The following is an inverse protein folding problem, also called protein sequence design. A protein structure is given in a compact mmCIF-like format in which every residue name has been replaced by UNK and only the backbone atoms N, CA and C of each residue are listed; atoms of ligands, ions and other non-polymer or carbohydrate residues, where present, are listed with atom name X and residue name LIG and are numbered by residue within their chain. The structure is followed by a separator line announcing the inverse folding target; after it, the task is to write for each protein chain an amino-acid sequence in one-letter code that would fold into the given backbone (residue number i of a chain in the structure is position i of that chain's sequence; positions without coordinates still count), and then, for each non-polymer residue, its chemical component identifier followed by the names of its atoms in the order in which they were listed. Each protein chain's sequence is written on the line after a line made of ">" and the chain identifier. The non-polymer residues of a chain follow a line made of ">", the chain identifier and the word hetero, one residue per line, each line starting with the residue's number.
data_IF_205290085303
#
_entry.id   IF_205290085303
#
_cell.length_a   1.000
_cell.length_b   1.000
_cell.length_c   1.000
_cell.angle_alpha   90.00
_cell.angle_beta   90.00
_cell.angle_gamma   90.00
#
_symmetry.space_group_name_H-M   'P 1'
#
loop_
_entity.id
_entity.type
_entity.pdbx_description
1 polymer ?
#
# COMPACT_ATOMS: atom_id res chain seq x y z
N UNK A 1 -41.91 17.30 -54.51
CA UNK A 1 -41.00 17.25 -53.85
C UNK A 1 -41.34 16.63 -52.56
N UNK A 2 -41.35 15.33 -52.10
CA UNK A 2 -41.76 15.65 -50.41
C UNK A 2 -41.34 13.97 -49.87
N UNK A 3 -40.46 13.66 -49.58
CA UNK A 3 -39.85 12.20 -49.05
C UNK A 3 -40.34 11.25 -48.16
N UNK A 4 -41.17 10.12 -47.92
CA UNK A 4 -41.38 9.01 -47.23
C UNK A 4 -40.68 8.63 -46.37
N UNK A 5 -40.36 9.11 -45.49
CA UNK A 5 -39.69 8.51 -44.19
C UNK A 5 -40.30 7.07 -44.05
N UNK A 6 -39.31 6.21 -44.15
CA UNK A 6 -39.62 4.57 -43.89
C UNK A 6 -38.84 4.78 -42.51
N UNK A 7 -39.89 4.28 -41.61
CA UNK A 7 -39.58 4.06 -39.74
C UNK A 7 -38.42 2.58 -39.72
N UNK A 8 -37.93 2.52 -39.78
CA UNK A 8 -36.58 1.24 -39.40
C UNK A 8 -37.05 1.13 -38.07
N UNK A 9 -37.84 0.24 -37.67
CA UNK A 9 -37.55 -0.19 -36.24
C UNK A 9 -35.77 -1.14 -36.11
N UNK A 10 -36.09 -0.32 -35.04
CA UNK A 10 -34.34 -0.82 -34.62
C UNK A 10 -34.81 -1.45 -33.42
N UNK A 11 -33.93 -2.89 -33.89
CA UNK A 11 -34.24 -3.82 -33.17
C UNK A 11 -33.79 -3.47 -31.94
N UNK A 12 -34.07 -3.39 -30.66
CA UNK A 12 -33.70 -3.10 -29.20
C UNK A 12 -32.73 -4.39 -28.88
N UNK A 13 -31.52 -4.95 -28.74
CA UNK A 13 -30.76 -5.79 -29.05
C UNK A 13 -30.40 -5.56 -27.22
N UNK A 14 -31.09 -6.17 -26.56
CA UNK A 14 -30.76 -6.19 -24.74
C UNK A 14 -29.13 -6.54 -24.61
N UNK A 15 -28.16 -5.99 -24.36
CA UNK A 15 -27.07 -5.83 -23.82
C UNK A 15 -27.40 -6.75 -22.81
N UNK A 16 -27.10 -8.33 -22.84
CA UNK A 16 -26.92 -9.32 -21.57
C UNK A 16 -25.47 -8.66 -21.57
N UNK A 17 -25.36 -8.03 -20.05
CA UNK A 17 -24.34 -7.98 -18.92
C UNK A 17 -23.36 -9.18 -18.86
N UNK A 18 -22.39 -8.85 -19.92
CA UNK A 18 -21.28 -10.09 -20.07
C UNK A 18 -21.19 -10.64 -18.44
N UNK A 19 -20.68 -11.90 -18.19
CA UNK A 19 -20.44 -12.02 -16.63
C UNK A 19 -19.06 -11.50 -17.06
N UNK A 20 -17.94 -10.67 -15.70
CA UNK A 20 -16.95 -10.59 -15.91
C UNK A 20 -15.78 -11.33 -16.18
N UNK A 21 -15.10 -11.53 -17.30
CA UNK A 21 -14.30 -12.56 -17.56
C UNK A 21 -13.10 -12.60 -16.71
N UNK A 22 -13.18 -13.90 -16.25
CA UNK A 22 -11.98 -14.18 -15.09
C UNK A 22 -10.81 -13.45 -14.93
N UNK A 23 -10.22 -12.38 -13.93
CA UNK A 23 -8.88 -12.07 -14.41
C UNK A 23 -7.87 -12.69 -13.92
N UNK A 24 -7.65 -13.22 -15.55
CA UNK A 24 -6.14 -14.14 -15.49
C UNK A 24 -4.81 -13.45 -15.48
N UNK A 25 -4.04 -13.01 -14.88
CA UNK A 25 -2.79 -11.96 -14.92
C UNK A 25 -1.76 -13.18 -14.77
N UNK A 26 -0.43 -13.10 -16.01
CA UNK A 26 -0.02 -13.99 -15.69
C UNK A 26 1.70 -12.99 -14.99
N UNK A 27 1.86 -11.81 -15.43
CA UNK A 27 2.57 -10.97 -14.76
C UNK A 27 2.40 -10.44 -13.47
N UNK A 28 3.00 -10.82 -12.28
CA UNK A 28 2.97 -10.52 -11.06
C UNK A 28 2.74 -8.95 -11.36
N UNK A 29 1.57 -8.58 -10.10
CA UNK A 29 1.11 -7.27 -9.71
C UNK A 29 1.74 -7.04 -7.99
N UNK A 30 2.66 -6.24 -7.91
CA UNK A 30 2.73 -5.94 -6.33
C UNK A 30 2.84 -4.42 -6.18
N UNK A 31 2.47 -4.09 -5.01
CA UNK A 31 2.16 -2.56 -4.18
C UNK A 31 2.86 -2.74 -2.79
N UNK A 32 3.52 -1.24 -2.50
CA UNK A 32 3.77 -1.15 -1.34
C UNK A 32 2.35 -0.57 -0.58
N UNK A 33 2.47 -0.34 0.87
CA UNK A 33 1.66 0.31 1.73
C UNK A 33 2.20 0.74 3.12
N UNK A 34 2.39 2.06 3.12
CA UNK A 34 3.21 2.49 4.66
C UNK A 34 1.91 1.79 5.48
N UNK A 35 2.22 1.56 6.52
CA UNK A 35 1.44 0.77 7.50
C UNK A 35 -0.05 0.28 7.13
N UNK A 36 0.53 -0.66 6.52
CA UNK A 36 -0.87 -1.64 5.92
C UNK A 36 -1.58 -2.55 7.45
N UNK A 37 -2.40 -3.09 7.11
CA UNK A 37 -3.72 -3.93 8.23
C UNK A 37 -2.52 -4.85 8.88
N UNK A 38 -2.33 -5.05 10.16
CA UNK A 38 -1.34 -5.87 10.75
C UNK A 38 0.41 -5.47 10.09
N UNK A 39 0.43 -4.13 10.03
CA UNK A 39 2.22 -4.16 9.39
C UNK A 39 2.38 -4.25 8.60
N UNK A 40 1.55 -5.23 7.77
CA UNK A 40 1.59 -5.45 5.83
C UNK A 40 2.14 -3.96 5.59
N UNK A 41 3.58 -4.17 5.02
CA UNK A 41 3.81 -3.65 3.75
C UNK A 41 4.05 -3.82 2.30
N UNK A 42 3.60 -5.14 1.97
CA UNK A 42 3.57 -4.61 0.74
C UNK A 42 2.68 -6.51 0.50
N UNK A 43 2.01 -5.93 -0.78
CA UNK A 43 1.91 -7.11 -1.25
C UNK A 43 2.06 -7.91 -2.76
N UNK A 44 2.03 -9.20 -3.26
CA UNK A 44 2.04 -9.94 -4.58
C UNK A 44 1.28 -10.57 -5.07
N UNK A 45 0.55 -10.03 -5.81
CA UNK A 45 -0.52 -10.81 -6.67
C UNK A 45 -0.18 -11.71 -7.91
N UNK A 46 -0.22 -13.20 -7.56
CA UNK A 46 0.16 -13.81 -8.76
C UNK A 46 -1.47 -15.21 -9.45
N UNK A 47 -1.94 -14.84 -10.42
CA UNK A 47 -3.34 -15.52 -10.64
C UNK A 47 -4.02 -15.14 -9.42
N UNK A 48 -4.33 -16.00 -9.12
CA UNK A 48 -5.61 -16.02 -7.85
C UNK A 48 -4.84 -15.93 -6.80
N UNK A 49 -3.75 -16.26 -6.31
CA UNK A 49 -2.84 -16.22 -5.01
C UNK A 49 -2.51 -14.62 -5.02
N UNK A 50 -2.47 -14.21 -3.94
CA UNK A 50 -2.31 -13.23 -3.08
C UNK A 50 -1.23 -13.35 -2.14
N UNK A 51 -0.70 -12.63 -1.82
CA UNK A 51 0.64 -12.68 -0.21
C UNK A 51 1.00 -10.97 0.11
N UNK A 52 0.45 -11.30 1.46
CA UNK A 52 0.56 -9.87 2.30
C UNK A 52 2.36 -10.34 2.74
N UNK A 53 2.78 -9.74 3.11
CA UNK A 53 4.09 -9.47 3.67
C UNK A 53 4.42 -8.41 4.39
N UNK A 54 4.97 -8.43 5.91
CA UNK A 54 5.38 -7.40 6.41
C UNK A 54 6.82 -7.69 6.82
N UNK A 55 7.51 -6.57 7.26
CA UNK A 55 8.99 -6.83 8.42
C UNK A 55 8.93 -8.06 9.39
N UNK A 56 10.24 -8.50 9.25
CA UNK A 56 10.27 -9.76 10.58
C UNK A 56 10.30 -9.26 11.96
N UNK A 57 10.71 -9.52 12.86
CA UNK A 57 10.66 -9.15 14.57
C UNK A 57 11.94 -8.85 14.69
N UNK A 58 13.39 -8.96 13.32
CA UNK A 58 14.06 -8.03 13.29
C UNK A 58 14.61 -6.41 12.85
N UNK A 59 13.14 -6.06 11.95
CA UNK A 59 13.38 -5.02 11.14
C UNK A 59 13.84 -3.87 12.17
N UNK A 60 15.02 -3.51 12.44
CA UNK A 60 15.23 -2.18 13.93
C UNK A 60 14.40 -0.44 13.19
N UNK A 61 13.69 -1.22 12.31
CA UNK A 61 12.91 0.02 11.37
C UNK A 61 11.21 -0.59 11.06
N UNK A 62 10.55 -0.78 11.91
CA UNK A 62 9.38 -1.14 11.75
C UNK A 62 8.56 0.00 11.14
N UNK A 63 8.98 1.33 11.19
CA UNK A 63 8.51 2.67 10.79
C UNK A 63 9.88 3.11 9.95
N UNK A 64 9.42 3.75 8.55
CA UNK A 64 10.44 4.38 7.36
C UNK A 64 11.42 5.14 8.00
N UNK A 65 12.36 5.90 7.36
CA UNK A 65 13.28 6.43 8.24
C UNK A 65 12.94 7.76 8.84
N UNK A 66 13.59 8.16 10.13
CA UNK A 66 13.37 9.09 10.59
C UNK A 66 14.68 9.50 10.59
N UNK A 67 14.34 11.35 10.33
CA UNK A 67 15.74 12.15 10.46
C UNK A 67 16.09 12.37 8.96
N UNK A 68 17.19 12.84 8.92
CA UNK A 68 18.12 13.72 7.60
C UNK A 68 18.82 12.84 6.98
N UNK A 69 18.71 11.68 7.63
CA UNK A 69 19.35 9.96 6.51
C UNK A 69 18.89 9.89 5.44
N UNK A 70 19.73 9.26 4.29
CA UNK A 70 19.03 8.61 3.36
C UNK A 70 17.50 7.57 3.10
N UNK A 71 17.09 8.00 2.30
CA UNK A 71 15.18 7.49 2.85
C UNK A 71 14.93 6.63 2.18
N UNK A 72 16.35 5.85 1.42
CA UNK A 72 16.44 4.29 0.69
C UNK A 72 17.19 3.26 0.79
N UNK A 73 18.42 3.86 1.65
CA UNK A 73 18.97 2.95 2.15
C UNK A 73 18.08 1.77 2.80
N UNK A 74 17.14 1.97 3.46
CA UNK A 74 16.37 0.84 4.45
C UNK A 74 15.90 -0.22 3.62
N UNK A 75 15.42 0.10 2.39
CA UNK A 75 14.92 -0.86 1.44
C UNK A 75 15.88 -1.67 1.02
N UNK A 76 17.29 -1.39 0.72
CA UNK A 76 18.20 -2.48 0.42
C UNK A 76 18.03 -3.28 1.45
N UNK A 77 18.12 -3.39 2.49
CA UNK A 77 18.20 -3.74 4.08
C UNK A 77 17.00 -4.55 4.44
N UNK A 78 15.59 -4.19 3.71
CA UNK A 78 14.38 -4.71 4.20
C UNK A 78 14.42 -5.99 4.34
N UNK A 79 13.98 -6.90 5.02
CA UNK A 79 13.89 -8.06 5.56
C UNK A 79 12.31 -8.05 5.32
N UNK A 80 11.35 -8.96 4.42
CA UNK A 80 10.23 -9.40 4.88
C UNK A 80 10.08 -10.80 5.52
N UNK A 81 9.38 -11.09 6.88
CA UNK A 81 9.44 -12.24 7.60
C UNK A 81 8.05 -12.36 7.78
N UNK A 82 7.18 -11.88 7.95
CA UNK A 82 5.83 -11.96 8.65
C UNK A 82 4.52 -11.83 7.30
N UNK A 83 4.10 -12.88 7.03
CA UNK A 83 3.30 -13.67 5.58
C UNK A 83 2.10 -13.65 6.06
N UNK A 84 0.96 -13.27 4.91
CA UNK A 84 -0.36 -14.04 5.05
C UNK A 84 -0.21 -14.32 3.85
N UNK A 85 -1.59 -15.45 3.17
CA UNK A 85 -1.56 -16.25 1.74
C UNK A 85 -2.80 -16.09 1.90
N UNK A 86 -3.25 -15.61 0.72
CA UNK A 86 -4.89 -15.90 0.24
C UNK A 86 -5.00 -16.58 -1.37
N UNK A 87 -6.13 -17.09 -1.29
CA UNK A 87 -6.62 -17.83 -2.87
C UNK A 87 -8.15 -16.44 -2.94
N UNK A 88 -8.10 -15.21 -4.06
CA UNK A 88 -8.79 -14.30 -3.72
C UNK A 88 -10.34 -15.09 -4.99
N UNK A 89 -10.15 -15.94 -5.24
CA UNK A 89 -11.10 -16.67 -6.25
C UNK A 89 -12.31 -17.43 -5.13
N UNK A 90 -11.79 -17.83 -4.15
CA UNK A 90 -12.58 -18.57 -3.17
C UNK A 90 -12.52 -18.11 -2.21
N UNK A 91 -11.77 -16.90 -1.52
CA UNK A 91 -12.04 -15.95 -0.57
C UNK A 91 -11.48 -14.17 -0.92
N UNK A 92 -12.02 -13.93 -1.81
CA UNK A 92 -12.27 -12.46 -2.21
C UNK A 92 -11.89 -11.05 -0.86
N UNK A 93 -12.47 -11.65 0.38
CA UNK A 93 -12.20 -11.20 1.20
C UNK A 93 -11.48 -11.12 2.67
N UNK A 94 -10.50 -11.89 2.09
CA UNK A 94 -8.89 -12.50 2.51
C UNK A 94 -9.47 -12.70 4.21
N UNK A 95 -10.27 -13.50 4.55
CA UNK A 95 -10.65 -14.42 5.74
C UNK A 95 -9.49 -15.13 6.18
N UNK A 96 -9.06 -16.07 5.65
CA UNK A 96 -8.43 -17.35 6.00
C UNK A 96 -7.01 -17.26 5.31
N UNK A 97 -6.51 -17.06 6.43
CA UNK A 97 -5.20 -17.11 6.05
C UNK A 97 -4.15 -18.65 5.88
N UNK A 98 -3.95 -18.72 4.60
CA UNK A 98 -3.70 -19.92 4.13
C UNK A 98 -1.84 -20.19 4.25
N UNK A 99 -1.19 -19.46 4.78
CA UNK A 99 0.19 -19.40 4.42
C UNK A 99 0.75 -20.70 5.46
N UNK A 100 0.16 -21.00 6.38
CA UNK A 100 0.91 -22.08 6.75
C UNK A 100 0.89 -23.79 6.16
N UNK A 101 -0.26 -23.08 5.59
CA UNK A 101 -1.08 -25.14 4.96
C UNK A 101 -0.32 -25.01 3.66
N UNK A 102 0.28 -23.45 3.24
CA UNK A 102 0.88 -23.26 1.35
C UNK A 102 2.32 -23.33 2.28
N UNK A 103 2.57 -23.53 2.51
CA UNK A 103 4.12 -23.19 2.61
C UNK A 103 4.81 -22.97 1.59
N UNK A 104 4.91 -24.08 0.84
CA UNK A 104 5.85 -24.15 -0.43
C UNK A 104 5.40 -22.65 -1.03
N UNK A 105 4.16 -22.72 -1.09
CA UNK A 105 3.77 -21.56 -2.38
C UNK A 105 4.25 -20.08 -1.87
N UNK A 106 3.68 -20.13 -0.18
CA UNK A 106 4.30 -18.81 0.86
C UNK A 106 5.16 -18.15 0.09
N UNK A 107 6.25 -19.35 0.54
CA UNK A 107 8.02 -19.14 0.43
C UNK A 107 8.39 -18.75 -1.07
N UNK A 108 7.75 -19.15 -2.30
CA UNK A 108 8.19 -18.93 -3.85
C UNK A 108 7.55 -17.85 -3.51
N UNK A 109 6.35 -17.05 -3.38
CA UNK A 109 5.79 -15.59 -3.58
C UNK A 109 6.42 -14.62 -2.87
N UNK A 110 7.09 -14.93 -1.47
CA UNK A 110 7.74 -14.08 -0.65
C UNK A 110 9.28 -13.75 -1.49
N UNK A 111 9.68 -14.79 -1.70
CA UNK A 111 11.25 -14.92 -2.51
C UNK A 111 10.96 -14.13 -3.53
N UNK A 112 10.23 -14.12 -4.30
CA UNK A 112 9.59 -13.09 -5.68
C UNK A 112 9.72 -12.08 -5.41
N UNK A 113 8.64 -11.77 -4.33
CA UNK A 113 8.51 -10.37 -3.82
C UNK A 113 9.95 -9.98 -3.34
N UNK A 114 10.61 -10.05 -2.45
CA UNK A 114 12.36 -9.57 -2.01
C UNK A 114 13.16 -9.41 -3.35
N UNK A 115 12.85 -10.05 -4.54
CA UNK A 115 13.90 -10.25 -5.49
C UNK A 115 12.94 -8.78 -6.02
N UNK A 116 11.83 -8.15 -6.34
CA UNK A 116 11.35 -7.41 -6.90
C UNK A 116 11.37 -6.20 -6.36
N UNK A 117 11.86 -6.22 -4.93
CA UNK A 117 12.17 -4.88 -4.46
C UNK A 117 14.18 -4.75 -4.15
N UNK A 118 14.76 -5.62 -4.35
CA UNK A 118 16.09 -6.11 -4.34
C UNK A 118 15.75 -4.97 -5.69
N UNK A 119 15.45 -5.43 -6.79
CA UNK A 119 15.39 -4.67 -7.91
C UNK A 119 15.18 -3.41 -8.16
N UNK A 120 14.07 -2.76 -7.50
CA UNK A 120 13.59 -1.60 -7.51
C UNK A 120 14.65 -0.75 -6.28
N UNK A 121 15.52 -0.80 -5.09
CA UNK A 121 16.28 -0.85 -4.33
C UNK A 121 17.69 -0.23 -5.04
N UNK A 122 17.45 -1.25 -6.37
CA UNK A 122 19.13 -1.14 -6.98
C UNK A 122 18.69 -0.02 -8.38
N UNK A 123 17.45 0.43 -8.55
CA UNK A 123 17.22 1.13 -9.77
C UNK A 123 16.91 2.45 -9.18
N UNK A 124 16.66 2.66 -7.31
CA UNK A 124 15.96 3.89 -6.86
C UNK A 124 17.58 5.16 -6.58
N UNK A 125 17.26 6.31 -6.96
CA UNK A 125 18.08 7.30 -6.37
C UNK A 125 18.23 7.19 -5.17
N UNK A 126 19.55 7.51 -4.49
CA UNK A 126 19.54 7.74 -3.23
C UNK A 126 18.60 8.85 -2.95
N UNK A 127 18.02 8.99 -1.91
CA UNK A 127 16.55 9.93 -1.16
C UNK A 127 17.73 10.40 -0.44
N UNK A 128 18.15 11.83 -0.24
CA UNK A 128 18.72 12.69 0.53
C UNK A 128 18.35 14.00 0.85
N UNK A 129 18.34 14.29 2.25
CA UNK A 129 17.44 15.72 2.46
C UNK A 129 16.54 16.01 2.44
N UNK A 130 15.54 14.77 2.58
CA UNK A 130 13.76 14.75 2.50
C UNK A 130 13.84 15.29 4.39
N UNK A 131 13.26 16.30 4.13
CA UNK A 131 12.67 16.74 5.58
C UNK A 131 11.49 16.86 5.45
N UNK A 132 10.92 15.85 6.60
CA UNK A 132 9.40 16.20 7.25
C UNK A 132 8.92 17.49 6.94
N UNK A 133 8.28 18.44 6.35
CA UNK A 133 7.54 19.48 6.20
C UNK A 133 7.00 19.66 7.85
N UNK A 134 7.18 20.48 8.51
CA UNK A 134 6.80 21.01 9.87
C UNK A 134 5.18 21.51 9.44
N UNK A 135 4.04 20.87 10.36
CA UNK A 135 2.95 20.91 9.09
C UNK A 135 2.60 22.67 9.50
N UNK A 136 2.42 23.36 8.94
CA UNK A 136 1.51 24.94 9.30
C UNK A 136 0.62 24.55 10.89
N UNK A 137 0.81 25.49 11.66
CA UNK A 137 0.57 26.01 12.87
C UNK A 137 -0.04 26.77 12.78
N UNK A 138 -1.04 27.13 13.93
CA UNK A 138 -1.36 26.29 14.35
C UNK A 138 -2.62 25.24 13.44
N UNK A 139 -2.65 23.81 13.96
CA UNK A 139 -3.64 22.82 13.74
C UNK A 139 -4.38 22.41 14.14
N UNK A 140 -5.56 22.36 14.06
CA UNK A 140 -6.76 21.59 14.66
C UNK A 140 -6.63 20.48 14.00
N UNK A 141 -6.67 19.48 15.19
CA UNK A 141 -6.62 18.35 15.34
C UNK A 141 -8.14 17.80 14.96
N UNK A 142 -8.74 17.25 14.71
CA UNK A 142 -10.02 16.59 14.50
C UNK A 142 -10.57 15.49 15.42
N UNK A 143 -9.54 14.80 15.91
CA UNK A 143 -9.42 13.45 16.65
C UNK A 143 -9.88 13.77 17.70
N UNK A 144 -9.35 14.93 18.62
CA UNK A 144 -9.15 15.06 20.14
C UNK A 144 -10.20 17.36 20.04
N UNK A 145 -10.63 17.38 18.86
CA UNK A 145 -11.29 18.57 18.73
C UNK A 145 -11.10 19.90 19.23
N UNK A 146 -9.28 20.17 19.36
CA UNK A 146 -8.22 21.20 19.89
C UNK A 146 -7.58 21.29 19.17
N UNK A 147 -7.42 22.85 18.68
CA UNK A 147 -6.18 23.40 18.26
C UNK A 147 -4.77 23.44 18.79
N UNK A 148 -4.23 22.47 18.49
CA UNK A 148 -2.58 22.00 18.90
C UNK A 148 -2.16 23.55 18.53
N UNK A 149 -1.77 24.11 19.73
CA UNK A 149 -0.34 24.67 19.58
C UNK A 149 0.99 24.48 20.01
N UNK A 150 1.57 24.61 18.52
CA UNK A 150 3.02 23.94 18.65
C UNK A 150 3.93 24.32 19.40
N UNK A 151 4.66 23.63 20.12
CA UNK A 151 5.50 24.49 20.97
C UNK A 151 6.91 24.66 19.82
N UNK A 152 6.94 25.64 20.55
CA UNK A 152 8.82 26.38 19.58
C UNK A 152 9.68 25.37 19.84
N UNK A 153 10.30 24.62 18.77
CA UNK A 153 11.63 23.69 18.87
C UNK A 153 12.47 24.16 19.70
N UNK A 154 12.68 25.33 20.66
CA UNK A 154 13.80 25.92 21.15
C UNK A 154 13.01 25.96 23.10
N UNK A 155 12.31 24.98 23.12
CA UNK A 155 12.03 24.30 24.37
C UNK A 155 12.14 25.83 25.50
N UNK A 156 11.87 27.13 25.12
CA UNK A 156 11.49 28.02 26.12
C UNK A 156 10.05 28.21 26.30
N UNK A 157 9.71 27.30 26.96
CA UNK A 157 8.26 28.07 28.00
C UNK A 157 8.53 29.56 28.19
N UNK A 158 7.61 30.33 27.55
CA UNK A 158 7.42 31.36 28.32
C UNK A 158 6.84 31.24 29.00
N UNK A 159 7.22 31.65 30.08
CA UNK A 159 5.95 31.60 31.86
C UNK A 159 5.48 32.63 31.21
N UNK A 160 4.23 32.50 31.46
CA UNK A 160 3.04 33.86 31.36
C UNK A 160 3.30 34.69 32.95
N UNK A 161 3.80 34.97 32.80
CA UNK A 161 3.51 36.18 34.20
C UNK A 161 2.10 36.63 33.80
N UNK A 162 1.20 36.30 34.63
CA UNK A 162 -0.21 37.04 34.75
C UNK A 162 -0.22 38.13 35.75
N UNK A 163 -0.87 39.44 35.34
CA UNK A 163 -1.62 40.24 35.47
C UNK A 163 -2.68 40.35 35.46
#
# INVERSE_FOLDING_TARGET
>A
HNQHYRHRHLNHNHHRHGEPAALHRTTPLWWGMHRGRGGMQYALRVGVWKLLAGYGASSARAYGPVGDEETTEWLRTATLGHVELYVLDTDPSERVNLARLHRRRARAMLNELQRLLAAVATESPPVVGWRARVPPCPRFNRQTNRTEVCCSLDGRRTRNEGR
#
